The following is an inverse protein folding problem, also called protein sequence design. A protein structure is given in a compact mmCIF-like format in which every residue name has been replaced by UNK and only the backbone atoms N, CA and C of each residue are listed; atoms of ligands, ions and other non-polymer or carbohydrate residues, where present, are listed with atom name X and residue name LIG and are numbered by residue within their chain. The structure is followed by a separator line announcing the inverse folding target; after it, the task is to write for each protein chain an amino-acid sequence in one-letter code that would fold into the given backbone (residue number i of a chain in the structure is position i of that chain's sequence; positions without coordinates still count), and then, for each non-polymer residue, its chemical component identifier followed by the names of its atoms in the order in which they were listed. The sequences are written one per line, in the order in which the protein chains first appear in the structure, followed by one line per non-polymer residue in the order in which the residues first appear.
data_IF_088438133840
#
_entry.id   IF_088438133840
#
_cell.length_a   1.000
_cell.length_b   1.000
_cell.length_c   1.000
_cell.angle_alpha   90.00
_cell.angle_beta   90.00
_cell.angle_gamma   90.00
#
_symmetry.space_group_name_H-M   'P 1'
#
loop_
_entity.id
_entity.type
_entity.pdbx_description
1 polymer ?
#
# COMPACT_ATOMS: atom_id res chain seq x y z
N UNK A 1 -86.07 27.14 -22.98
CA UNK A 1 -84.44 26.47 -23.56
C UNK A 1 -83.80 26.96 -22.09
N UNK A 2 -83.07 25.94 -21.23
CA UNK A 2 -82.69 26.14 -20.22
C UNK A 2 -81.26 25.19 -20.32
N UNK A 3 -80.11 25.96 -20.92
CA UNK A 3 -78.61 25.91 -20.89
C UNK A 3 -78.43 25.10 -19.69
N UNK A 4 -78.03 23.75 -19.32
CA UNK A 4 -77.02 23.10 -18.31
C UNK A 4 -75.76 23.59 -18.97
N UNK A 5 -75.35 24.32 -17.46
CA UNK A 5 -73.79 24.33 -17.69
C UNK A 5 -72.89 23.51 -17.01
N UNK A 6 -72.42 22.36 -17.40
CA UNK A 6 -71.49 21.28 -16.44
C UNK A 6 -70.41 21.67 -15.94
N UNK A 7 -69.83 22.06 -14.96
CA UNK A 7 -68.87 22.35 -14.26
C UNK A 7 -67.84 21.25 -14.16
N UNK A 8 -66.45 21.17 -14.70
CA UNK A 8 -65.94 20.35 -14.80
C UNK A 8 -64.84 20.79 -13.69
N UNK A 9 -64.50 19.69 -11.97
CA UNK A 9 -63.51 20.28 -11.35
C UNK A 9 -62.31 19.92 -12.00
N UNK A 10 -61.46 20.74 -12.52
CA UNK A 10 -60.19 19.79 -12.36
C UNK A 10 -59.27 19.43 -11.16
N UNK A 11 -59.38 18.33 -10.75
CA UNK A 11 -58.33 17.27 -9.74
C UNK A 11 -56.92 17.88 -10.08
N UNK A 12 -56.38 18.53 -9.77
CA UNK A 12 -55.10 18.37 -9.63
C UNK A 12 -54.19 17.31 -8.70
N UNK A 13 -53.45 16.48 -9.53
CA UNK A 13 -52.43 15.66 -9.13
C UNK A 13 -50.87 16.65 -8.81
N UNK A 14 -51.08 16.63 -7.38
CA UNK A 14 -49.83 17.20 -6.65
C UNK A 14 -48.72 15.95 -6.45
N UNK A 15 -47.69 15.96 -7.63
CA UNK A 15 -46.62 15.14 -7.62
C UNK A 15 -45.54 15.12 -6.29
N UNK A 16 -46.01 14.60 -5.51
CA UNK A 16 -44.91 14.87 -4.57
C UNK A 16 -43.24 14.43 -4.91
N UNK A 17 -42.25 15.02 -5.44
CA UNK A 17 -40.99 15.13 -5.54
C UNK A 17 -40.15 15.12 -4.12
N UNK A 18 -40.36 13.42 -3.84
CA UNK A 18 -39.53 12.57 -2.88
C UNK A 18 -38.15 13.04 -3.32
N UNK A 19 -37.20 13.83 -2.79
CA UNK A 19 -35.90 14.17 -2.75
C UNK A 19 -35.49 13.41 -1.36
N UNK A 20 -34.71 12.00 -1.83
CA UNK A 20 -34.00 11.20 -1.77
C UNK A 20 -32.60 11.92 -1.75
N UNK A 21 -32.23 12.56 -0.44
CA UNK A 21 -31.02 12.72 0.14
C UNK A 21 -30.13 11.78 -0.26
N UNK A 22 -29.15 11.59 -0.80
CA UNK A 22 -28.19 10.40 -1.09
C UNK A 22 -27.33 11.77 0.33
N UNK A 23 -27.36 10.80 1.66
CA UNK A 23 -26.33 11.09 2.83
C UNK A 23 -24.40 10.41 2.21
N UNK A 24 -24.16 11.30 1.64
CA UNK A 24 -22.55 11.00 1.67
C UNK A 24 -22.42 10.82 3.41
N UNK A 25 -22.49 9.56 3.77
CA UNK A 25 -21.29 9.44 4.81
C UNK A 25 -19.56 9.55 4.74
N UNK A 26 -19.44 10.31 5.51
CA UNK A 26 -18.34 10.68 5.22
C UNK A 26 -17.74 9.53 5.84
N UNK A 27 -16.64 8.45 5.37
CA UNK A 27 -16.33 7.22 6.05
C UNK A 27 -15.50 7.64 7.65
N UNK A 28 -15.02 6.59 8.09
CA UNK A 28 -14.06 6.64 9.63
C UNK A 28 -12.70 6.47 8.87
N UNK A 29 -12.28 6.66 9.69
CA UNK A 29 -10.25 6.07 9.79
C UNK A 29 -9.81 5.21 10.64
N UNK A 30 -9.13 4.57 10.32
CA UNK A 30 -8.60 3.98 11.33
C UNK A 30 -7.08 4.22 11.77
N UNK A 31 -6.34 4.89 12.52
CA UNK A 31 -4.77 4.99 12.66
C UNK A 31 -4.00 4.29 13.85
N UNK A 32 -2.79 4.49 13.63
CA UNK A 32 -1.87 3.37 14.77
C UNK A 32 -0.69 3.91 14.55
N UNK A 33 0.20 3.63 15.41
CA UNK A 33 2.04 3.31 15.23
C UNK A 33 2.12 1.96 15.44
N UNK A 34 2.93 1.38 14.58
CA UNK A 34 3.32 0.19 14.80
C UNK A 34 4.75 0.34 15.65
N UNK A 35 5.07 -0.82 16.34
CA UNK A 35 6.52 -0.31 17.15
C UNK A 35 7.14 -1.71 17.38
N UNK A 36 8.52 -1.85 17.67
CA UNK A 36 8.86 -3.54 18.10
C UNK A 36 9.37 -3.49 19.07
N UNK A 37 9.19 -4.20 20.11
CA UNK A 37 9.54 -4.90 21.04
C UNK A 37 10.72 -6.20 21.48
N UNK A 38 11.59 -5.96 22.27
CA UNK A 38 12.71 -7.13 21.80
C UNK A 38 14.25 -7.07 21.71
N UNK A 39 14.79 -7.64 21.69
CA UNK A 39 16.27 -7.45 21.27
C UNK A 39 16.37 -6.96 20.30
N UNK A 40 16.74 -5.57 20.08
CA UNK A 40 17.46 -5.05 18.41
C UNK A 40 18.74 -6.20 17.71
N UNK A 41 18.32 -6.86 16.36
CA UNK A 41 19.12 -7.83 16.15
C UNK A 41 20.13 -7.30 15.16
N UNK A 42 21.32 -7.96 15.43
CA UNK A 42 22.63 -6.77 14.72
C UNK A 42 22.37 -7.17 12.85
N UNK A 43 22.00 -6.19 12.03
CA UNK A 43 21.69 -6.20 11.07
C UNK A 43 22.56 -6.29 10.10
N UNK A 44 23.11 -7.38 8.93
CA UNK A 44 23.87 -7.61 8.00
C UNK A 44 24.19 -6.58 7.25
N UNK A 45 25.56 -5.77 7.33
CA UNK A 45 26.06 -4.86 6.32
C UNK A 45 26.13 -5.83 4.65
N UNK A 46 25.75 -4.84 3.47
CA UNK A 46 25.44 -5.63 2.84
C UNK A 46 27.08 -5.18 2.13
N UNK A 47 27.80 -6.33 1.45
CA UNK A 47 29.06 -6.16 0.48
C UNK A 47 28.67 -5.61 -0.75
N UNK A 48 29.57 -4.36 -1.11
CA UNK A 48 28.50 -3.93 -2.90
C UNK A 48 30.25 -3.83 -3.07
N UNK A 49 31.40 -3.69 -2.57
CA UNK A 49 33.17 -3.86 -3.02
C UNK A 49 32.50 -3.91 -4.49
N UNK A 50 32.06 -4.91 -5.17
CA UNK A 50 31.88 -5.69 -6.43
C UNK A 50 31.62 -4.57 -7.36
N UNK A 51 30.78 -3.86 -6.99
CA UNK A 51 29.80 -2.60 -7.67
C UNK A 51 30.05 -1.31 -7.00
N UNK A 52 31.32 -0.43 -7.78
CA UNK A 52 31.69 0.87 -7.28
C UNK A 52 30.85 2.18 -7.01
N UNK A 53 29.85 1.90 -8.18
CA UNK A 53 28.45 3.03 -8.34
C UNK A 53 28.06 2.63 -7.02
N UNK A 54 27.38 1.33 -6.96
CA UNK A 54 26.72 1.43 -4.88
C UNK A 54 27.03 1.87 -4.54
N UNK A 55 28.60 1.34 -4.53
CA UNK A 55 29.32 2.46 -2.64
C UNK A 55 29.69 3.53 -2.92
N UNK A 56 29.53 4.26 -3.67
CA UNK A 56 29.86 5.21 -4.24
C UNK A 56 28.19 6.21 -3.85
N UNK A 57 26.93 5.51 -4.32
CA UNK A 57 25.59 6.21 -3.80
C UNK A 57 25.49 5.83 -2.11
N UNK A 58 25.80 5.08 -1.72
CA UNK A 58 25.59 4.93 -0.02
C UNK A 58 26.66 5.78 0.95
N UNK A 59 27.92 5.98 0.19
CA UNK A 59 28.86 6.93 0.71
C UNK A 59 28.36 8.39 0.94
N UNK A 60 27.56 8.88 -0.30
CA UNK A 60 26.97 9.95 -0.19
C UNK A 60 25.53 10.25 0.97
N UNK A 61 24.97 9.00 0.93
CA UNK A 61 23.78 8.99 2.52
C UNK A 61 24.30 8.52 3.37
N UNK A 62 25.07 9.22 4.25
CA UNK A 62 25.83 9.41 5.26
C UNK A 62 24.46 8.44 6.27
N UNK A 63 23.30 8.61 6.70
CA UNK A 63 22.46 8.28 7.22
C UNK A 63 22.02 6.88 6.66
N UNK A 64 22.40 6.24 5.81
CA UNK A 64 22.01 4.43 5.38
C UNK A 64 23.22 4.02 5.28
N UNK A 65 24.84 4.51 5.63
CA UNK A 65 26.10 4.34 5.06
C UNK A 65 26.39 3.63 6.68
N UNK A 66 26.87 2.13 6.77
CA UNK A 66 27.13 1.43 5.32
C UNK A 66 25.45 0.80 5.13
N UNK A 67 25.23 0.83 3.77
CA UNK A 67 23.69 0.05 3.48
C UNK A 67 23.49 -1.55 4.68
N UNK A 68 22.77 -1.71 5.07
CA UNK A 68 22.28 -2.52 6.12
C UNK A 68 21.00 -3.64 5.31
N UNK A 69 20.67 -4.63 5.51
CA UNK A 69 19.50 -5.20 5.65
C UNK A 69 18.56 -4.40 5.81
N UNK A 70 17.09 -4.35 5.35
CA UNK A 70 15.90 -3.34 5.93
C UNK A 70 15.07 -4.10 6.26
N UNK A 71 15.60 -5.79 6.75
CA UNK A 71 14.75 -6.61 7.43
C UNK A 71 14.25 -6.40 8.77
N UNK A 72 14.46 -5.20 9.34
CA UNK A 72 13.78 -4.40 10.38
C UNK A 72 14.51 -3.32 10.52
N UNK A 73 13.81 -2.06 10.05
CA UNK A 73 13.91 -0.81 10.19
C UNK A 73 13.28 0.10 11.24
N UNK A 74 13.79 0.47 12.23
CA UNK A 74 13.39 1.12 13.18
C UNK A 74 14.14 2.56 13.24
N UNK A 75 12.40 3.26 13.68
CA UNK A 75 12.96 4.66 14.15
C UNK A 75 12.99 5.02 15.57
N UNK A 76 12.19 6.40 15.91
CA UNK A 76 12.57 6.55 17.21
C UNK A 76 11.46 6.30 17.83
N UNK A 77 12.11 5.56 19.80
CA UNK A 77 10.89 4.93 19.95
C UNK A 77 10.54 3.64 19.42
N UNK A 78 11.39 3.13 18.52
CA UNK A 78 11.44 1.36 18.26
C UNK A 78 10.06 1.30 17.14
N UNK A 79 9.82 2.77 16.64
CA UNK A 79 8.52 2.66 15.78
C UNK A 79 9.16 1.79 14.46
N UNK A 80 8.40 1.47 13.56
CA UNK A 80 8.59 0.13 12.83
C UNK A 80 8.52 0.94 11.24
N UNK A 81 9.40 1.00 10.51
CA UNK A 81 8.94 0.89 9.11
C UNK A 81 8.71 -0.17 8.46
N UNK A 82 8.16 0.04 7.15
CA UNK A 82 8.24 -1.36 6.36
C UNK A 82 7.03 -1.98 6.75
N UNK A 83 5.97 -1.58 7.35
CA UNK A 83 4.73 -2.56 7.79
C UNK A 83 3.85 -2.36 6.49
N UNK A 84 3.29 -3.11 6.48
CA UNK A 84 2.18 -3.62 5.18
C UNK A 84 1.34 -3.44 6.37
N UNK A 85 -0.01 -2.38 6.66
CA UNK A 85 -1.20 -2.70 6.89
C UNK A 85 -2.42 -2.62 6.19
N UNK A 86 -3.35 -3.53 6.28
CA UNK A 86 -4.67 -3.75 5.42
C UNK A 86 -5.79 -3.81 6.17
N UNK A 87 -6.93 -3.80 5.30
CA UNK A 87 -7.99 -4.74 5.76
C UNK A 87 -7.92 -6.29 4.87
N UNK A 88 -8.21 -6.79 5.75
CA UNK A 88 -8.29 -8.21 5.22
C UNK A 88 -9.56 -9.09 4.98
N UNK A 89 -10.79 -8.91 5.85
CA UNK A 89 -12.17 -8.75 6.43
C UNK A 89 -12.67 -7.74 6.74
N UNK A 90 -14.44 -7.65 6.12
CA UNK A 90 -15.54 -6.89 6.68
C UNK A 90 -15.69 -5.90 5.79
N UNK A 91 -14.84 -5.41 4.35
CA UNK A 91 -15.56 -4.94 3.21
C UNK A 91 -16.50 -5.15 2.79
N UNK A 92 -17.54 -4.49 2.11
CA UNK A 92 -18.76 -4.75 1.51
C UNK A 92 -17.81 -5.25 0.22
N UNK A 93 -18.86 -6.23 -0.63
CA UNK A 93 -18.57 -6.43 -1.59
C UNK A 93 -19.12 -5.36 -2.65
N UNK A 94 -18.10 -5.13 -3.29
CA UNK A 94 -18.01 -3.78 -4.31
C UNK A 94 -16.68 -3.62 -5.35
N UNK A 95 -16.94 -3.54 -6.30
CA UNK A 95 -15.69 -2.90 -7.11
C UNK A 95 -15.19 -1.07 -6.31
N UNK A 96 -13.67 -0.65 -6.31
CA UNK A 96 -13.11 -0.04 -6.01
C UNK A 96 -12.66 0.34 -6.78
N UNK A 97 -12.51 1.99 -7.19
CA UNK A 97 -11.63 3.00 -8.19
C UNK A 97 -10.35 2.65 -8.15
N UNK A 98 -9.75 1.72 -9.26
CA UNK A 98 -8.03 1.59 -9.34
C UNK A 98 -7.75 2.95 -9.91
N UNK A 99 -6.73 3.28 -9.23
CA UNK A 99 -5.64 4.90 -9.41
C UNK A 99 -5.49 4.97 -10.70
N UNK A 100 -5.50 5.93 -11.76
CA UNK A 100 -5.00 5.66 -12.30
C UNK A 100 -3.34 6.31 -12.69
N UNK A 101 -2.87 6.83 -11.59
CA UNK A 101 -1.84 7.22 -11.56
C UNK A 101 -0.63 5.67 -11.15
N UNK A 102 0.47 5.76 -11.75
CA UNK A 102 1.13 4.63 -10.99
C UNK A 102 1.75 4.82 -10.17
N UNK A 103 1.87 3.79 -9.56
CA UNK A 103 2.61 3.13 -8.18
C UNK A 103 4.46 3.68 -8.85
N UNK A 104 4.75 3.91 -8.13
CA UNK A 104 6.60 3.85 -8.41
C UNK A 104 7.41 2.72 -7.35
N UNK A 105 8.03 2.34 -8.05
CA UNK A 105 9.55 1.73 -7.45
C UNK A 105 10.73 1.72 -8.48
N UNK A 106 11.22 2.29 -7.55
CA UNK A 106 12.81 2.77 -8.18
C UNK A 106 14.30 2.19 -7.57
N UNK A 107 15.27 1.57 -8.36
CA UNK A 107 16.06 1.35 -8.07
C UNK A 107 17.29 2.09 -7.83
N UNK A 108 16.96 2.83 -6.52
CA UNK A 108 18.15 3.62 -6.13
C UNK A 108 19.21 3.49 -5.08
N UNK A 109 20.71 3.76 -4.96
CA UNK A 109 21.26 3.47 -4.41
C UNK A 109 21.20 2.12 -4.63
N UNK A 110 21.22 1.11 -5.52
CA UNK A 110 21.12 -0.56 -5.53
C UNK A 110 20.39 -1.44 -4.60
N UNK A 111 19.32 -0.43 -4.33
CA UNK A 111 18.22 -1.19 -3.50
C UNK A 111 16.62 -0.86 -4.44
N UNK A 112 15.43 -1.35 -3.81
CA UNK A 112 14.08 -1.33 -4.27
C UNK A 112 14.12 0.13 -3.38
N UNK A 113 13.16 0.88 -3.82
CA UNK A 113 12.79 1.62 -2.62
C UNK A 113 10.94 2.38 -3.57
N UNK A 114 10.46 2.55 -2.49
CA UNK A 114 9.79 1.61 -1.09
C UNK A 114 10.98 -0.17 -1.34
N UNK A 115 11.19 -0.46 0.23
CA UNK A 115 10.79 -1.51 0.34
C UNK A 115 10.11 -2.31 0.32
N UNK A 116 8.74 -1.86 0.82
CA UNK A 116 7.53 -2.81 0.59
C UNK A 116 6.53 -1.48 0.04
N UNK A 117 5.84 -2.30 -1.03
CA UNK A 117 5.00 -1.66 -2.28
C UNK A 117 4.06 -2.11 -1.81
N UNK A 118 2.62 -1.38 -2.00
CA UNK A 118 1.42 -1.73 -2.18
C UNK A 118 0.75 -0.71 -2.88
N UNK A 119 -0.49 -1.41 -4.13
CA UNK A 119 -0.97 -1.30 -5.21
C UNK A 119 -2.78 -1.64 -5.13
N UNK A 120 -3.66 -1.11 -6.20
CA UNK A 120 -4.10 -1.81 -6.15
C UNK A 120 -4.47 -2.86 -7.74
N UNK A 121 -5.57 -3.22 -7.78
CA UNK A 121 -5.35 -4.27 -8.75
C UNK A 121 -5.53 -3.19 -9.99
N UNK A 122 -4.94 -3.73 -10.83
CA UNK A 122 -4.84 -2.91 -12.58
C UNK A 122 -4.32 -1.60 -12.35
N UNK A 123 -3.65 -0.87 -11.33
CA UNK A 123 -3.27 -0.14 -11.14
C UNK A 123 -1.74 -0.12 -11.87
N UNK A 124 -0.75 0.75 -12.84
CA UNK A 124 0.61 0.82 -13.25
C UNK A 124 1.16 0.79 -12.44
N UNK A 125 1.95 -0.15 -12.12
CA UNK A 125 3.71 0.15 -11.33
C UNK A 125 4.88 0.17 -12.08
N UNK A 126 5.39 1.62 -12.42
CA UNK A 126 6.54 1.94 -12.76
C UNK A 126 7.35 1.84 -12.41
N UNK A 127 8.41 0.81 -12.59
CA UNK A 127 9.74 0.79 -11.76
C UNK A 127 10.81 1.90 -12.61
N UNK A 128 11.59 1.95 -12.17
CA UNK A 128 12.85 3.03 -12.19
C UNK A 128 14.04 2.74 -12.17
N UNK A 129 14.99 2.91 -12.92
CA UNK A 129 16.80 2.57 -12.83
C UNK A 129 17.10 3.95 -13.06
N UNK A 130 17.60 4.37 -11.41
CA UNK A 130 18.67 5.68 -11.05
C UNK A 130 19.71 5.41 -11.36
N UNK A 131 19.96 4.26 -10.81
CA UNK A 131 21.68 4.05 -10.55
C UNK A 131 22.48 4.07 -11.48
N UNK A 132 22.26 3.79 -13.02
CA UNK A 132 22.83 3.82 -14.19
C UNK A 132 23.61 2.36 -14.29
N UNK A 133 23.60 2.02 -13.47
CA UNK A 133 24.50 0.62 -13.98
C UNK A 133 23.09 -0.42 -13.99
N UNK A 134 23.37 -1.77 -14.35
CA UNK A 134 22.55 -3.14 -15.09
C UNK A 134 22.02 -3.27 -13.27
N UNK A 135 20.67 -3.85 -13.21
CA UNK A 135 20.01 -4.16 -12.49
C UNK A 135 18.96 -5.22 -13.08
N UNK A 136 18.25 -5.84 -12.27
CA UNK A 136 16.60 -6.91 -12.89
C UNK A 136 15.68 -6.26 -11.63
N UNK A 137 15.01 -6.71 -12.49
CA UNK A 137 12.74 -6.73 -11.70
C UNK A 137 12.46 -8.30 -12.10
N UNK A 138 12.83 -9.30 -11.06
CA UNK A 138 12.75 -10.38 -10.87
C UNK A 138 11.74 -10.59 -10.12
N UNK A 139 10.10 -10.82 -9.87
CA UNK A 139 9.20 -10.95 -9.22
C UNK A 139 9.31 -12.89 -9.05
N UNK A 140 8.44 -12.64 -8.02
CA UNK A 140 8.27 -14.08 -7.27
C UNK A 140 6.85 -14.40 -6.84
N UNK A 141 6.16 -13.84 -7.99
CA UNK A 141 4.78 -14.04 -7.26
C UNK A 141 4.23 -15.35 -6.62
N UNK A 142 3.07 -16.11 -6.50
CA UNK A 142 2.24 -17.29 -6.26
C UNK A 142 1.31 -17.48 -7.50
N UNK A 143 0.09 -16.29 -7.56
CA UNK A 143 -1.46 -15.97 -8.32
C UNK A 143 -0.64 -15.41 -9.45
N UNK A 144 0.01 -14.32 -9.66
CA UNK A 144 0.84 -13.50 -11.12
C UNK A 144 1.85 -14.28 -11.34
N UNK A 145 1.64 -14.02 -12.77
CA UNK A 145 2.79 -14.50 -13.82
C UNK A 145 4.47 -14.21 -13.33
N UNK A 146 4.91 -14.73 -13.26
CA UNK A 146 6.64 -14.43 -13.23
C UNK A 146 7.36 -13.70 -14.16
N UNK A 147 7.84 -12.82 -13.76
CA UNK A 147 8.89 -11.94 -14.70
C UNK A 147 10.11 -11.59 -14.24
N UNK A 148 11.03 -11.41 -14.99
CA UNK A 148 12.47 -11.50 -14.88
C UNK A 148 12.89 -10.09 -16.11
N UNK A 149 13.17 -9.09 -15.88
CA UNK A 149 13.23 -7.93 -16.85
C UNK A 149 14.78 -7.39 -16.48
N UNK A 150 15.65 -7.28 -17.32
CA UNK A 150 16.81 -6.69 -17.81
C UNK A 150 16.62 -4.95 -17.33
N UNK A 151 16.86 -4.05 -16.54
CA UNK A 151 17.23 -3.13 -16.53
C UNK A 151 18.26 -2.31 -16.65
N UNK A 152 19.29 -2.48 -18.04
CA UNK A 152 20.35 -1.35 -17.88
C UNK A 152 20.39 -0.72 -18.32
N UNK A 153 21.61 0.28 -17.71
CA UNK A 153 21.69 2.27 -17.50
C UNK A 153 21.14 2.70 -18.71
N UNK A 154 20.79 2.29 -19.85
CA UNK A 154 19.75 2.91 -20.71
C UNK A 154 18.45 2.85 -20.64
N UNK A 155 17.97 1.82 -19.62
CA UNK A 155 16.61 1.86 -19.78
C UNK A 155 16.35 2.72 -18.44
N UNK A 156 15.69 3.75 -18.53
CA UNK A 156 15.09 4.48 -17.24
C UNK A 156 13.91 4.12 -16.36
N UNK A 157 12.97 3.51 -17.44
CA UNK A 157 11.69 2.88 -16.90
C UNK A 157 11.10 1.80 -18.07
N UNK A 158 10.34 1.24 -16.87
CA UNK A 158 9.82 0.28 -17.63
C UNK A 158 8.16 -0.23 -16.77
N UNK A 159 6.72 -0.21 -17.20
CA UNK A 159 5.67 -0.65 -17.04
C UNK A 159 4.79 -1.47 -17.09
N UNK A 160 4.26 -2.05 -15.84
CA UNK A 160 3.54 -3.50 -15.69
C UNK A 160 2.36 -3.29 -14.77
N UNK A 161 1.37 -3.79 -15.47
CA UNK A 161 0.23 -4.24 -14.81
C UNK A 161 0.42 -5.49 -13.74
N UNK A 162 -0.41 -6.19 -12.75
CA UNK A 162 -1.07 -7.45 -12.06
C UNK A 162 -2.40 -6.95 -12.62
N UNK A 163 -2.74 -8.60 -13.33
CA UNK A 163 -4.16 -9.30 -13.34
C UNK A 163 -4.74 -10.10 -12.04
N UNK A 164 -3.90 -10.22 -10.87
CA UNK A 164 -4.31 -11.21 -9.55
C UNK A 164 -3.94 -9.70 -8.22
N UNK A 165 -4.84 -10.13 -7.55
CA UNK A 165 -4.93 -9.62 -6.21
C UNK A 165 -3.76 -10.76 -5.45
N UNK A 166 -2.51 -10.23 -4.93
CA UNK A 166 -1.58 -10.76 -3.79
C UNK A 166 -1.43 -10.16 -3.19
N UNK A 167 -1.15 -10.51 -1.58
CA UNK A 167 -0.99 -9.82 -0.96
C UNK A 167 0.09 -9.33 -0.52
N UNK A 168 1.06 -10.29 -0.89
CA UNK A 168 2.39 -10.09 -0.08
C UNK A 168 3.46 -11.16 -1.43
N UNK A 169 4.12 -10.30 -2.39
CA UNK A 169 5.65 -11.72 -3.14
C UNK A 169 6.43 -10.69 -3.11
N UNK A 170 7.70 -11.66 -3.14
CA UNK A 170 8.66 -10.64 -3.45
C UNK A 170 9.40 -10.33 -4.85
N UNK A 171 10.37 -9.31 -4.82
CA UNK A 171 11.33 -9.28 -5.81
C UNK A 171 12.35 -9.25 -5.04
N UNK A 172 13.24 -9.38 -6.09
CA UNK A 172 14.84 -9.71 -6.40
C UNK A 172 15.36 -8.93 -7.33
N UNK A 173 16.99 -8.45 -7.31
CA UNK A 173 17.81 -8.29 -8.20
C UNK A 173 18.82 -9.66 -8.38
N UNK A 174 18.87 -10.45 -9.57
CA UNK A 174 19.63 -11.42 -9.69
C UNK A 174 21.35 -11.33 -9.79
N UNK A 175 21.23 -9.69 -10.26
CA UNK A 175 22.75 -8.91 -10.47
C UNK A 175 23.43 -8.53 -9.01
N UNK A 176 22.36 -7.84 -8.66
CA UNK A 176 22.66 -7.56 -6.50
C UNK A 176 22.04 -8.45 -5.78
N UNK A 177 22.91 -9.45 -4.98
CA UNK A 177 21.72 -10.38 -4.10
C UNK A 177 21.21 -9.84 -2.85
N UNK A 178 22.09 -8.73 -2.76
CA UNK A 178 21.38 -7.87 -1.59
C UNK A 178 20.27 -6.98 -1.95
N UNK A 179 19.72 -6.82 -2.74
CA UNK A 179 18.48 -6.28 -2.93
C UNK A 179 17.54 -7.03 -3.78
N UNK A 180 16.49 -6.58 -2.63
CA UNK A 180 15.17 -7.80 -2.55
C UNK A 180 13.74 -6.42 -1.99
N UNK A 181 12.98 -6.61 -2.38
CA UNK A 181 11.78 -5.78 -1.75
C UNK A 181 10.05 -6.91 -1.60
N UNK A 182 9.32 -6.04 -1.62
CA UNK A 182 8.03 -6.74 -1.81
C UNK A 182 7.22 -5.98 -2.25
N UNK A 183 5.92 -6.88 -3.01
CA UNK A 183 4.93 -6.15 -3.63
C UNK A 183 3.87 -6.61 -3.17
N UNK A 184 2.25 -5.84 -2.42
CA UNK A 184 1.28 -6.28 -2.31
C UNK A 184 0.12 -5.71 -4.00
N UNK A 185 -0.58 -6.56 -4.02
CA UNK A 185 -1.41 -6.21 -5.15
C UNK A 185 -3.16 -6.70 -4.40
N UNK A 186 -4.07 -5.33 -3.85
CA UNK A 186 -5.24 -5.71 -3.47
C UNK A 186 -6.63 -4.84 -4.36
N UNK A 187 -7.59 -5.53 -4.07
CA UNK A 187 -8.42 -5.13 -4.59
C UNK A 187 -9.18 -4.02 -4.33
N UNK A 188 -8.74 -3.34 -3.05
CA UNK A 188 -9.15 -2.25 -2.22
C UNK A 188 -8.48 -1.19 -1.63
N UNK A 189 -8.52 -0.02 -1.56
CA UNK A 189 -7.87 1.13 -1.18
C UNK A 189 -7.42 1.23 -0.03
N UNK A 190 -8.13 0.45 1.58
CA UNK A 190 -8.01 0.24 2.03
C UNK A 190 -6.37 -0.41 2.88
N UNK A 191 -5.30 0.13 2.85
CA UNK A 191 -3.91 0.26 3.00
C UNK A 191 -3.09 1.01 3.39
N UNK A 192 -1.78 1.20 3.72
CA UNK A 192 -0.95 1.60 3.93
C UNK A 192 0.32 1.30 4.28
N UNK A 193 1.75 1.54 3.94
CA UNK A 193 3.07 0.62 4.43
C UNK A 193 3.78 2.06 5.43
N UNK A 194 4.00 1.25 6.37
CA UNK A 194 4.70 2.89 7.58
C UNK A 194 5.94 3.10 7.09
N UNK A 195 6.61 4.66 7.46
CA UNK A 195 7.63 5.10 7.16
C UNK A 195 8.31 4.69 8.75
N UNK A 196 9.39 5.61 8.97
CA UNK A 196 10.06 5.60 9.80
C UNK A 196 9.54 5.76 11.18
N UNK A 197 8.56 6.75 11.22
CA UNK A 197 7.72 7.09 12.54
C UNK A 197 6.86 6.15 12.68
N UNK A 198 6.66 5.20 12.07
CA UNK A 198 5.97 3.99 12.12
C UNK A 198 4.08 4.60 12.08
N UNK A 199 3.66 5.38 11.76
CA UNK A 199 2.76 5.71 11.65
C UNK A 199 2.13 4.97 10.32
N UNK A 200 0.69 4.65 10.37
CA UNK A 200 -0.37 3.75 9.38
C UNK A 200 -1.74 4.91 9.37
N UNK A 201 -2.17 5.14 7.96
CA UNK A 201 -3.60 5.68 8.01
C UNK A 201 -4.63 4.87 7.14
N UNK A 202 -5.61 4.46 6.82
CA UNK A 202 -6.35 3.72 6.48
C UNK A 202 -8.12 4.94 6.29
N UNK A 203 -8.07 5.75 5.33
CA UNK A 203 -9.05 6.57 5.43
C UNK A 203 -10.53 5.95 4.77
N UNK A 204 -11.83 6.94 5.05
CA UNK A 204 -13.01 6.46 4.31
C UNK A 204 -13.82 5.58 4.12
N UNK A 205 -12.88 4.52 5.44
CA UNK A 205 -13.71 3.16 5.73
C UNK A 205 -15.10 3.69 5.96
N UNK A 206 -16.61 2.51 5.30
CA UNK A 206 -17.72 2.68 5.26
C UNK A 206 -17.66 2.39 6.89
N UNK A 207 -18.72 2.83 7.78
CA UNK A 207 -18.91 1.88 8.95
C UNK A 207 -18.93 -0.16 8.43
N UNK A 208 -18.96 -0.36 9.75
CA UNK A 208 -19.00 -1.73 9.64
C UNK A 208 -17.47 -2.10 10.64
N UNK A 209 -17.35 -3.91 11.21
CA UNK A 209 -16.34 -4.50 11.87
C UNK A 209 -15.55 -4.91 10.55
N UNK A 210 -14.34 -4.77 10.57
CA UNK A 210 -13.21 -5.14 10.13
C UNK A 210 -11.83 -5.95 10.69
N UNK A 211 -11.30 -6.81 10.21
CA UNK A 211 -10.16 -7.40 10.84
C UNK A 211 -9.35 -6.13 9.90
N UNK A 212 -8.28 -5.82 11.01
CA UNK A 212 -6.95 -5.10 10.33
C UNK A 212 -5.72 -6.05 10.41
N UNK A 213 -5.22 -6.14 9.58
CA UNK A 213 -3.86 -6.82 9.48
C UNK A 213 -2.24 -6.16 9.60
N UNK A 214 -1.32 -6.60 9.79
CA UNK A 214 -0.09 -5.88 9.82
C UNK A 214 1.13 -7.16 9.53
N UNK A 215 1.45 -6.80 8.36
CA UNK A 215 2.72 -7.93 7.89
C UNK A 215 4.24 -7.29 8.29
N UNK A 216 4.60 -8.05 8.48
CA UNK A 216 6.11 -7.73 8.40
C UNK A 216 7.16 -8.82 7.93
N UNK A 217 8.50 -9.15 7.27
CA UNK A 217 9.01 -9.97 6.31
C UNK A 217 9.76 -10.83 6.71
N UNK A 218 9.75 -10.90 8.07
CA UNK A 218 10.56 -11.53 9.15
C UNK A 218 9.79 -12.12 10.52
N UNK A 219 8.83 -11.08 10.79
CA UNK A 219 8.30 -11.37 12.06
C UNK A 219 6.77 -11.80 11.71
N UNK A 220 5.89 -12.10 10.55
CA UNK A 220 5.29 -12.51 10.49
C UNK A 220 3.75 -11.74 10.40
N UNK A 221 2.60 -11.41 10.64
CA UNK A 221 1.48 -10.84 11.21
C UNK A 221 0.85 -11.08 12.08
N UNK A 222 0.13 -9.73 12.37
CA UNK A 222 -0.18 -9.06 13.16
C UNK A 222 -2.23 -8.73 13.06
N UNK A 223 -3.01 -9.09 13.72
CA UNK A 223 -4.24 -8.94 13.49
C UNK A 223 -4.89 -8.44 14.47
N UNK A 224 -6.24 -7.70 14.22
CA UNK A 224 -6.99 -6.66 15.79
C UNK A 224 -8.31 -6.64 14.55
N UNK A 225 -9.45 -6.79 15.62
CA UNK A 225 -10.66 -6.72 15.11
C UNK A 225 -11.15 -4.97 15.36
N UNK A 226 -11.46 -4.16 14.63
CA UNK A 226 -11.44 -2.98 14.86
C UNK A 226 -13.42 -2.89 14.11
N UNK A 227 -14.30 -1.48 15.22
CA UNK A 227 -15.82 -1.71 14.42
C UNK A 227 -15.57 0.07 14.36
N UNK A 228 -16.06 0.49 12.83
CA UNK A 228 -16.22 1.81 12.38
C UNK A 228 -17.64 2.24 12.63
N UNK A 229 -18.35 3.34 13.11
CA UNK A 229 -19.23 3.85 13.33
C UNK A 229 -19.17 5.31 12.84
N UNK A 230 -19.83 5.39 11.53
CA UNK A 230 -19.70 6.83 11.06
C UNK A 230 -18.84 7.08 10.66
N UNK A 231 -17.85 8.26 11.12
CA UNK A 231 -16.93 9.30 10.64
C UNK A 231 -16.13 9.44 11.68
N UNK A 232 -16.39 8.57 12.87
CA UNK A 232 -15.31 8.35 14.01
C UNK A 232 -13.80 7.52 12.98
N UNK A 233 -12.73 8.28 13.85
CA UNK A 233 -10.98 7.83 14.11
C UNK A 233 -10.65 6.86 14.61
N UNK A 234 -10.35 5.67 14.82
CA UNK A 234 -9.94 5.09 15.94
C UNK A 234 -8.83 4.55 15.85
N UNK A 235 -7.92 5.00 16.75
CA UNK A 235 -6.27 4.58 17.17
C UNK A 235 -6.31 3.13 17.40
N UNK A 236 -5.13 2.26 16.66
CA UNK A 236 -5.36 0.51 16.95
C UNK A 236 -3.07 0.48 16.77
N UNK A 237 -2.83 0.52 17.93
CA UNK A 237 -1.24 0.58 17.86
C UNK A 237 -0.70 -0.61 17.57
N UNK A 238 0.24 -1.01 16.81
CA UNK A 238 0.53 -2.60 17.00
C UNK A 238 1.60 -2.80 17.53
N UNK A 239 1.81 -3.55 17.82
CA UNK A 239 3.79 -4.28 18.65
C UNK A 239 3.40 -5.51 18.23
N UNK A 240 4.83 -5.34 17.32
CA UNK A 240 5.78 -6.57 16.83
C UNK A 240 6.87 -6.79 18.22
N UNK A 241 6.58 -8.17 18.36
CA UNK A 241 7.52 -9.24 19.17
C UNK A 241 8.56 -10.16 18.99
N UNK A 242 9.67 -10.06 19.36
CA UNK A 242 10.64 -11.60 19.19
C UNK A 242 11.16 -11.68 20.57
#
# INVERSE_FOLDING_TARGET
MKSNMISRKRLGIIAGVIFISSQLFAGGSITGTVTYEGKIPKLKKFDMATEPVCVMKHEKDPANYPARSEALVLGNGNAMANIFVQITAGLPEKEWATPAEPAVLNQDGCTYKPHVLALMLGQPLKFLNSDGVLHNLHTLPVENDEFNIAMPKFLKETLRTFEYAEPMFPIKCDVHPWMKGFIAVLEHPFFDVTEKDGQYQLNDLPPGTYTLEAWHEKLGTRSAEVTIVGNETKNIDIVFKR
#
